data_IF_859065032667
#
_entry.id   IF_859065032667
#
_cell.length_a   1.000
_cell.length_b   1.000
_cell.length_c   1.000
_cell.angle_alpha   90.00
_cell.angle_beta   90.00
_cell.angle_gamma   90.00
#
_symmetry.space_group_name_H-M   'P 1'
#
loop_
_entity.id
_entity.type
_entity.pdbx_description
1 polymer ?
#
# COMPACT_ATOMS: atom_id res chain seq x y z
N UNK A 1 4.99 56.03 10.38
CA UNK A 1 4.80 55.24 9.02
C UNK A 1 6.35 54.20 8.89
N UNK A 2 7.17 54.18 9.74
CA UNK A 2 8.25 53.37 9.05
C UNK A 2 7.82 52.12 9.84
N UNK A 3 7.22 52.17 11.57
CA UNK A 3 6.77 51.11 12.12
C UNK A 3 6.38 50.34 11.66
N UNK A 4 5.64 50.61 10.73
CA UNK A 4 4.60 49.77 10.46
C UNK A 4 5.24 49.09 8.65
N UNK A 5 6.20 49.36 8.43
CA UNK A 5 7.47 48.68 7.64
C UNK A 5 8.28 48.10 7.88
N UNK A 6 8.49 47.68 8.88
CA UNK A 6 9.35 46.78 9.86
C UNK A 6 8.49 45.95 10.52
N UNK A 7 7.16 45.74 10.45
CA UNK A 7 6.42 44.55 11.20
C UNK A 7 6.51 43.77 9.59
N UNK A 8 5.60 44.33 8.77
CA UNK A 8 5.65 43.72 7.54
C UNK A 8 7.12 42.88 6.83
N UNK A 9 7.67 43.07 7.14
CA UNK A 9 9.26 42.73 6.74
C UNK A 9 9.48 41.65 7.67
N UNK A 10 9.44 41.81 8.96
CA UNK A 10 9.98 40.86 9.69
C UNK A 10 9.00 39.71 9.79
N UNK A 11 7.62 39.96 9.26
CA UNK A 11 6.45 38.99 9.29
C UNK A 11 7.20 37.72 7.88
N UNK A 12 7.64 38.83 6.99
CA UNK A 12 8.05 37.87 5.25
C UNK A 12 9.30 37.25 5.95
N UNK A 13 10.39 37.46 6.85
CA UNK A 13 11.28 36.94 7.48
C UNK A 13 11.08 35.62 7.78
N UNK A 14 10.19 35.63 9.05
CA UNK A 14 9.26 34.38 9.62
C UNK A 14 9.27 33.51 8.90
N UNK A 15 8.26 33.78 8.13
CA UNK A 15 7.65 33.20 6.96
C UNK A 15 8.58 32.35 6.30
N UNK A 16 8.85 32.72 5.85
CA UNK A 16 10.53 32.24 5.08
C UNK A 16 11.48 31.50 5.61
N UNK A 17 11.58 31.49 6.92
CA UNK A 17 12.07 30.92 7.91
C UNK A 17 11.64 29.64 8.11
N UNK A 18 10.41 30.07 8.48
CA UNK A 18 9.40 28.57 8.89
C UNK A 18 9.38 28.04 7.27
N UNK A 19 9.11 27.81 6.64
CA UNK A 19 8.91 27.66 4.90
C UNK A 19 10.23 26.85 4.54
N UNK A 20 11.42 27.36 4.96
CA UNK A 20 12.65 26.60 5.22
C UNK A 20 13.23 25.58 5.76
N UNK A 21 12.35 25.65 7.29
CA UNK A 21 12.44 24.66 8.48
C UNK A 21 11.33 23.92 7.91
N UNK A 22 10.48 24.01 7.55
CA UNK A 22 9.60 22.67 7.15
C UNK A 22 10.11 22.34 5.91
N UNK A 23 10.76 22.98 5.08
CA UNK A 23 11.10 22.37 4.28
C UNK A 23 12.66 21.18 4.20
N UNK A 24 13.80 21.09 4.61
CA UNK A 24 14.46 20.72 5.27
C UNK A 24 13.87 19.55 6.45
N UNK A 25 13.28 19.78 6.77
CA UNK A 25 12.65 18.95 8.09
C UNK A 25 11.82 17.93 6.80
N UNK A 26 10.95 18.18 5.94
CA UNK A 26 10.16 17.05 5.27
C UNK A 26 11.01 16.50 4.01
N UNK A 27 12.28 16.87 3.64
CA UNK A 27 13.17 15.96 2.63
C UNK A 27 14.14 15.55 3.61
N UNK A 28 13.98 15.64 5.04
CA UNK A 28 15.18 14.59 5.86
C UNK A 28 14.07 13.73 5.91
N UNK A 29 13.14 13.92 6.35
CA UNK A 29 11.86 12.61 6.57
C UNK A 29 11.33 11.76 5.44
N UNK A 30 11.62 12.75 4.44
CA UNK A 30 11.62 11.55 3.39
C UNK A 30 12.86 10.75 2.66
N UNK A 31 13.88 11.41 2.92
CA UNK A 31 15.24 10.70 2.61
C UNK A 31 15.25 9.51 3.98
N UNK A 32 14.90 9.59 5.22
CA UNK A 32 15.01 8.58 6.16
C UNK A 32 13.88 7.87 5.91
N UNK A 33 12.94 7.71 5.49
CA UNK A 33 11.60 7.04 4.95
C UNK A 33 12.53 6.03 3.87
N UNK A 34 13.31 6.57 3.03
CA UNK A 34 13.81 5.97 1.86
C UNK A 34 14.87 5.03 2.35
N UNK A 35 15.65 5.58 3.23
CA UNK A 35 16.81 4.73 3.65
C UNK A 35 16.47 3.54 4.62
N UNK A 36 15.11 3.82 5.42
CA UNK A 36 14.40 2.94 6.12
C UNK A 36 14.15 1.39 5.43
N UNK A 37 13.26 1.94 4.14
CA UNK A 37 12.94 1.13 3.72
C UNK A 37 13.47 0.09 2.40
N UNK A 38 14.65 0.86 2.09
CA UNK A 38 15.82 0.14 1.53
C UNK A 38 16.68 -0.77 2.35
N UNK A 39 16.86 -0.37 3.71
CA UNK A 39 17.37 -1.19 4.90
C UNK A 39 16.80 -2.03 4.87
N UNK A 40 15.34 -2.94 5.17
CA UNK A 40 13.91 -3.13 4.95
C UNK A 40 14.21 -4.15 4.06
N UNK A 41 14.20 -3.62 2.83
CA UNK A 41 14.65 -4.35 1.28
C UNK A 41 15.74 -5.26 1.24
N UNK A 42 16.93 -4.74 2.24
CA UNK A 42 18.21 -5.70 1.82
C UNK A 42 18.59 -6.40 2.92
N UNK A 43 17.51 -6.79 4.32
CA UNK A 43 17.42 -7.21 5.26
C UNK A 43 16.52 -8.35 5.32
N UNK A 44 15.53 -8.35 5.05
CA UNK A 44 14.51 -8.83 4.25
C UNK A 44 15.00 -10.58 3.20
N UNK A 45 16.00 -9.92 2.23
CA UNK A 45 16.36 -11.06 1.72
C UNK A 45 17.08 -12.44 2.32
N UNK A 46 18.28 -11.55 3.06
CA UNK A 46 18.75 -13.07 3.84
C UNK A 46 18.00 -13.74 4.63
N UNK A 47 16.67 -12.79 5.26
CA UNK A 47 15.48 -13.85 6.15
C UNK A 47 14.86 -14.91 5.31
N UNK A 48 14.62 -14.36 3.97
CA UNK A 48 13.69 -15.39 3.32
C UNK A 48 14.45 -16.50 3.10
N UNK A 49 16.09 -16.35 2.84
CA UNK A 49 16.53 -17.33 2.43
C UNK A 49 16.81 -18.28 3.90
N UNK A 50 17.15 -17.72 5.11
CA UNK A 50 16.93 -18.84 6.54
C UNK A 50 15.50 -19.32 6.03
N UNK A 51 14.46 -18.73 5.98
CA UNK A 51 13.21 -19.57 6.20
C UNK A 51 13.09 -20.47 4.65
N UNK A 52 13.33 -20.04 3.95
CA UNK A 52 13.81 -21.24 2.96
C UNK A 52 14.17 -22.28 3.32
N UNK A 53 15.33 -22.07 4.17
CA UNK A 53 16.53 -23.12 4.39
C UNK A 53 15.90 -24.15 5.98
N UNK A 54 14.96 -23.39 6.67
CA UNK A 54 14.93 -23.71 7.78
C UNK A 54 13.21 -24.30 7.95
N UNK A 55 12.75 -23.84 7.15
CA UNK A 55 11.33 -24.17 7.56
C UNK A 55 10.97 -25.34 6.93
N UNK A 56 10.01 -26.29 8.59
CA UNK A 56 9.56 -27.45 7.59
C UNK A 56 8.64 -27.66 6.12
N UNK A 57 9.08 -28.63 5.94
CA UNK A 57 8.28 -28.78 4.14
C UNK A 57 6.58 -28.54 4.58
N UNK A 58 5.96 -29.58 5.56
CA UNK A 58 4.63 -29.44 6.16
C UNK A 58 4.47 -28.95 7.39
N UNK A 59 3.37 -27.92 8.03
CA UNK A 59 3.02 -28.05 9.10
C UNK A 59 1.51 -27.78 9.12
N UNK A 60 0.94 -28.21 10.56
CA UNK A 60 -0.58 -28.04 10.92
C UNK A 60 -1.05 -26.52 11.21
N UNK A 61 -1.56 -25.77 10.33
CA UNK A 61 -2.14 -24.54 11.06
C UNK A 61 -3.46 -24.34 11.65
N UNK A 62 -2.93 -23.86 12.57
CA UNK A 62 -4.13 -23.31 13.81
C UNK A 62 -5.51 -22.87 13.70
N UNK A 63 -5.41 -21.88 12.62
CA UNK A 63 -6.27 -20.63 12.08
C UNK A 63 -6.46 -20.85 11.25
N UNK A 64 -6.70 -22.29 9.91
CA UNK A 64 -6.81 -22.49 8.81
C UNK A 64 -8.11 -21.59 7.91
N UNK A 65 -9.24 -22.31 8.54
CA UNK A 65 -10.62 -20.91 8.20
C UNK A 65 -10.47 -19.69 8.38
N UNK A 66 -9.86 -19.27 9.62
CA UNK A 66 -9.64 -17.91 9.36
C UNK A 66 -9.12 -16.99 8.69
N UNK A 67 -7.93 -17.50 8.27
CA UNK A 67 -7.02 -16.55 7.61
C UNK A 67 -7.44 -16.58 6.30
N UNK A 68 -8.49 -17.64 5.34
CA UNK A 68 -8.63 -17.42 4.66
C UNK A 68 -10.00 -16.03 4.78
N UNK A 69 -10.85 -16.43 5.09
CA UNK A 69 -12.28 -15.55 5.50
C UNK A 69 -11.34 -14.13 5.80
N UNK A 70 -10.65 -14.25 6.63
CA UNK A 70 -9.35 -13.20 7.05
C UNK A 70 -9.37 -11.98 5.47
N UNK A 71 -8.48 -12.85 5.00
CA UNK A 71 -8.39 -12.11 3.79
C UNK A 71 -9.04 -11.53 2.43
N UNK A 72 -10.07 -12.39 1.96
CA UNK A 72 -11.40 -12.11 1.45
C UNK A 72 -12.06 -11.14 1.94
N UNK A 73 -12.05 -10.70 3.76
CA UNK A 73 -12.81 -9.77 4.02
C UNK A 73 -12.21 -8.32 4.13
N UNK A 74 -10.59 -8.96 4.07
CA UNK A 74 -9.87 -7.21 4.00
C UNK A 74 -10.01 -6.67 2.96
N UNK A 75 -10.16 -7.68 1.65
CA UNK A 75 -9.82 -7.23 0.01
C UNK A 75 -11.63 -6.99 -0.36
N UNK A 76 -12.38 -7.33 0.33
CA UNK A 76 -13.66 -6.90 0.53
C UNK A 76 -13.76 -5.65 0.78
N UNK A 77 -13.68 -5.21 1.86
CA UNK A 77 -12.89 -3.89 2.62
C UNK A 77 -12.70 -2.97 1.58
N UNK A 78 -11.27 -3.02 1.10
CA UNK A 78 -10.70 -2.70 0.27
C UNK A 78 -11.46 -2.23 -1.09
N UNK A 79 -12.19 -2.90 -1.43
CA UNK A 79 -13.28 -2.67 -2.65
C UNK A 79 -14.35 -1.90 -1.84
N UNK A 80 -15.05 -2.08 -1.43
CA UNK A 80 -15.99 -1.05 -0.73
C UNK A 80 -15.40 0.37 -0.35
N UNK A 81 -14.31 0.33 0.57
CA UNK A 81 -13.81 1.58 0.41
C UNK A 81 -13.20 2.48 -0.51
N UNK A 82 -12.47 1.62 -1.88
CA UNK A 82 -12.48 2.39 -2.82
C UNK A 82 -13.60 2.82 -3.74
N UNK A 83 -14.80 2.00 -3.24
CA UNK A 83 -15.80 2.35 -4.34
C UNK A 83 -16.37 3.92 -3.79
N UNK A 84 -16.70 3.51 -2.48
CA UNK A 84 -17.03 4.43 -1.29
C UNK A 84 -16.50 5.77 -1.69
N UNK A 85 -15.55 5.91 -1.75
CA UNK A 85 -14.26 7.21 -1.80
C UNK A 85 -14.10 7.50 -3.04
N UNK A 86 -14.11 6.55 -3.80
CA UNK A 86 -14.13 6.86 -5.31
C UNK A 86 -15.57 7.37 -5.93
N UNK A 87 -16.32 7.02 -5.58
CA UNK A 87 -18.24 7.94 -5.52
C UNK A 87 -18.28 9.12 -5.12
N UNK A 88 -17.60 8.99 -4.02
CA UNK A 88 -17.58 10.87 -3.25
C UNK A 88 -16.33 11.87 -4.00
N UNK A 89 -15.79 11.09 -4.85
CA UNK A 89 -14.65 11.41 -5.33
C UNK A 89 -13.04 12.39 -4.33
N UNK A 90 -12.98 11.43 -3.53
CA UNK A 90 -12.33 12.17 -2.20
C UNK A 90 -11.04 11.44 -2.43
N UNK A 91 -9.96 12.11 -1.95
CA UNK A 91 -8.41 11.58 -2.76
C UNK A 91 -7.96 10.36 -1.92
N UNK A 92 -8.81 10.09 -1.15
CA UNK A 92 -8.16 8.83 -0.17
C UNK A 92 -8.35 7.42 -0.91
N UNK A 93 -9.14 7.54 -1.85
CA UNK A 93 -9.81 6.34 -3.11
C UNK A 93 -8.50 6.01 -3.69
N UNK A 94 -7.70 6.52 -3.88
CA UNK A 94 -6.08 6.12 -4.57
C UNK A 94 -5.48 5.98 -3.30
N UNK A 95 -5.52 5.50 -2.51
CA UNK A 95 -4.33 5.32 -1.55
C UNK A 95 -5.15 3.73 -1.09
N UNK A 96 -6.91 4.00 -0.51
CA UNK A 96 -7.10 2.43 -0.39
C UNK A 96 -7.24 1.27 -1.83
N UNK A 97 -7.40 1.78 -3.06
CA UNK A 97 -7.14 1.24 -4.26
C UNK A 97 -5.57 0.86 -4.42
N UNK A 98 -4.66 1.68 -4.01
CA UNK A 98 -3.54 0.76 -3.69
C UNK A 98 -3.15 -0.21 -2.65
N UNK A 99 -3.89 -0.27 -1.45
CA UNK A 99 -4.02 -1.13 -0.48
C UNK A 99 -5.01 -2.14 -1.16
N UNK A 100 -5.96 -2.33 -1.60
CA UNK A 100 -6.62 -3.45 -2.49
C UNK A 100 -5.82 -3.90 -3.44
N UNK A 101 -5.20 -3.67 -4.07
CA UNK A 101 -4.61 -4.12 -5.33
C UNK A 101 -3.52 -4.92 -4.83
N UNK A 102 -2.76 -4.38 -3.42
CA UNK A 102 -1.86 -5.31 -2.65
C UNK A 102 -2.52 -6.63 -2.05
N UNK A 103 -3.54 -6.71 -1.60
CA UNK A 103 -4.30 -7.39 -0.86
C UNK A 103 -4.47 -8.50 -2.14
N UNK A 104 -5.23 -7.95 -3.21
CA UNK A 104 -5.42 -9.05 -4.00
C UNK A 104 -3.91 -9.88 -4.54
N UNK A 105 -3.33 -9.37 -4.72
CA UNK A 105 -1.56 -10.09 -4.66
C UNK A 105 -1.85 -10.87 -4.06
N UNK A 106 -1.84 -10.92 -2.70
CA UNK A 106 -1.35 -11.38 -1.75
C UNK A 106 -2.35 -12.83 -1.40
N UNK A 107 -3.74 -12.26 -2.15
CA UNK A 107 -4.73 -13.34 -2.44
C UNK A 107 -4.48 -14.25 -3.48
N UNK A 108 -3.81 -13.99 -4.09
CA UNK A 108 -3.80 -15.21 -5.87
C UNK A 108 -2.50 -15.59 -5.36
N UNK A 109 -1.71 -15.20 -4.60
CA UNK A 109 -0.46 -15.85 -4.48
C UNK A 109 -0.72 -16.85 -3.19
N UNK A 110 -1.42 -16.86 -1.92
CA UNK A 110 -2.15 -17.52 -1.15
C UNK A 110 -2.99 -18.65 -1.80
N UNK A 111 -3.84 -18.21 -2.14
CA UNK A 111 -5.09 -19.24 -3.31
C UNK A 111 -3.73 -20.23 -3.92
N UNK A 112 -2.78 -19.59 -4.54
CA UNK A 112 -1.69 -20.88 -5.47
C UNK A 112 -0.99 -21.62 -4.45
N UNK A 113 -0.78 -20.92 -3.72
CA UNK A 113 0.34 -21.48 -2.69
C UNK A 113 -0.38 -22.49 -1.59
N UNK A 114 -1.47 -22.51 -1.70
CA UNK A 114 -1.95 -23.19 -0.51
C UNK A 114 -2.90 -24.23 -1.04
N UNK A 115 -3.17 -24.65 -2.57
CA UNK A 115 -3.92 -25.33 -3.53
C UNK A 115 -3.65 -26.75 -3.51
N UNK A 116 -4.10 -27.68 -3.17
CA UNK A 116 -3.92 -29.55 -3.60
C UNK A 116 -3.77 -29.33 -5.02
N UNK A 117 -3.15 -30.25 -5.48
CA UNK A 117 -2.63 -30.62 -7.06
C UNK A 117 -3.82 -31.21 -7.80
N UNK A 118 -3.81 -31.11 -8.69
CA UNK A 118 -4.93 -31.60 -9.79
C UNK A 118 -6.03 -30.33 -9.57
N UNK A 119 -7.53 -30.66 -9.28
CA UNK A 119 -8.75 -29.66 -9.66
C UNK A 119 -8.57 -28.54 -8.52
N UNK A 120 -8.00 -28.80 -7.27
CA UNK A 120 -7.89 -28.03 -6.24
C UNK A 120 -7.12 -26.45 -6.70
N UNK A 121 -5.63 -26.87 -7.59
CA UNK A 121 -5.01 -26.18 -8.65
C UNK A 121 -5.44 -25.47 -9.48
N UNK A 122 -6.50 -26.22 -10.62
CA UNK A 122 -6.95 -24.99 -11.92
C UNK A 122 -8.34 -24.44 -10.64
N UNK A 123 -8.84 -24.40 -9.63
CA UNK A 123 -9.67 -23.53 -9.15
C UNK A 123 -8.82 -22.37 -8.89
N UNK A 124 -7.34 -22.39 -7.76
CA UNK A 124 -6.92 -21.63 -7.39
C UNK A 124 -6.23 -20.62 -9.20
N UNK A 125 -5.86 -21.41 -9.71
CA UNK A 125 -5.06 -20.69 -10.71
C UNK A 125 -6.21 -19.37 -11.33
N UNK A 126 -7.72 -20.19 -11.78
CA UNK A 126 -8.76 -19.34 -12.18
C UNK A 126 -9.35 -18.10 -10.98
N UNK A 127 -9.49 -18.26 -9.68
CA UNK A 127 -9.33 -17.14 -9.01
C UNK A 127 -8.53 -16.08 -9.03
N UNK A 128 -6.59 -16.65 -9.14
CA UNK A 128 -5.98 -15.52 -9.34
C UNK A 128 -5.94 -15.06 -10.65
N UNK A 129 -6.76 -15.48 -11.34
CA UNK A 129 -6.62 -14.72 -12.75
C UNK A 129 -7.68 -13.33 -12.22
N UNK A 130 -8.82 -13.75 -11.57
CA UNK A 130 -9.95 -12.75 -11.02
C UNK A 130 -9.38 -11.44 -10.10
N UNK A 131 -8.45 -12.11 -9.52
CA UNK A 131 -7.73 -11.40 -8.23
C UNK A 131 -6.81 -10.50 -8.86
N UNK A 132 -5.82 -10.99 -9.80
CA UNK A 132 -4.95 -10.11 -10.51
C UNK A 132 -5.84 -9.09 -11.47
N UNK A 133 -6.90 -9.34 -11.82
CA UNK A 133 -7.68 -8.38 -12.91
C UNK A 133 -8.14 -7.43 -11.75
N UNK A 134 -8.48 -7.67 -11.14
CA UNK A 134 -8.78 -6.78 -9.76
C UNK A 134 -7.70 -6.27 -9.16
N UNK A 135 -6.69 -6.76 -9.02
CA UNK A 135 -5.54 -5.41 -8.47
C UNK A 135 -5.20 -4.43 -9.67
N UNK A 136 -5.24 -5.55 -10.75
CA UNK A 136 -5.01 -4.20 -12.71
C UNK A 136 -5.90 -3.53 -12.50
N UNK A 137 -7.31 -3.16 -11.94
CA UNK A 137 -8.24 -2.55 -11.73
C UNK A 137 -7.97 -1.38 -10.97
N UNK A 138 -7.39 -1.30 -9.33
CA UNK A 138 -7.33 -0.94 -8.31
C UNK A 138 -5.94 -0.26 -8.70
N UNK A 139 -4.72 -0.67 -8.64
CA UNK A 139 -3.80 0.03 -9.48
C UNK A 139 -3.94 1.53 -10.79
N UNK A 140 -4.84 0.86 -11.76
CA UNK A 140 -5.21 1.47 -12.70
C UNK A 140 -5.97 2.90 -11.80
N UNK A 141 -6.88 3.09 -10.69
CA UNK A 141 -7.88 3.79 -10.20
C UNK A 141 -6.74 4.05 -9.14
N UNK A 142 -5.45 3.81 -8.37
CA UNK A 142 -4.54 4.36 -8.22
C UNK A 142 -3.46 5.38 -8.73
N UNK A 143 -3.28 4.77 -10.18
CA UNK A 143 -2.27 6.02 -11.19
C UNK A 143 -2.97 7.05 -11.69
N UNK A 144 -4.22 6.96 -12.48
CA UNK A 144 -4.83 7.62 -12.69
C UNK A 144 -5.33 9.00 -12.15
N UNK A 145 -5.22 10.31 -12.50
CA UNK A 145 -5.89 11.65 -11.56
C UNK A 145 -7.23 12.08 -12.24
N UNK A 146 -7.84 11.88 -10.96
CA UNK A 146 -8.98 12.47 -11.66
C UNK A 146 -9.02 14.13 -11.32
N UNK A 147 -8.07 14.65 -11.17
CA UNK A 147 -8.05 16.17 -11.10
C UNK A 147 -8.27 16.60 -12.10
N UNK A 148 -7.76 15.94 -13.60
CA UNK A 148 -7.90 16.72 -14.67
C UNK A 148 -8.92 16.99 -15.55
N UNK A 149 -10.24 16.36 -14.74
CA UNK A 149 -11.59 16.06 -15.28
C UNK A 149 -13.08 16.78 -14.59
N UNK A 150 -12.37 18.20 -14.01
CA UNK A 150 -12.84 18.94 -12.96
C UNK A 150 -13.12 20.05 -13.27
#
# INVERSE_FOLDING_TARGET
>A
MKKQSYEKQLAGWTLLLLGMAVGVVAVAVKRWTLVFLSAAAVLLVPWAVVLALTLPADTEVRHWSPAWIGLDVLMAAGCAATALLGLRRHPAARLTASATAAVAVLDAWFDVTTAQAGSGLAQALACAVGEAALACVCVYLAVTDRRARA
#
